data_IF_789428601572
#
_entry.id   IF_789428601572
#
_cell.length_a   1.000
_cell.length_b   1.000
_cell.length_c   1.000
_cell.angle_alpha   90.00
_cell.angle_beta   90.00
_cell.angle_gamma   90.00
#
_symmetry.space_group_name_H-M   'P 1'
#
loop_
_entity.id
_entity.type
_entity.pdbx_description
1 polymer ?
#
# COMPACT_ATOMS: atom_id res chain seq x y z
N UNK A 1 -9.15 -8.96 -24.58
CA UNK A 1 -8.52 -7.29 -24.32
C UNK A 1 -7.10 -7.39 -25.03
N UNK A 2 -7.10 -5.96 -26.25
CA UNK A 2 -6.23 -6.11 -27.10
C UNK A 2 -5.79 -5.17 -26.72
N UNK A 3 -4.43 -4.98 -27.25
CA UNK A 3 -3.22 -4.16 -26.63
C UNK A 3 -3.20 -2.95 -26.58
N UNK A 4 -4.05 -2.04 -27.17
CA UNK A 4 -4.54 -1.22 -27.15
C UNK A 4 -4.79 -0.58 -25.73
N UNK A 5 -6.35 -1.35 -25.68
CA UNK A 5 -6.60 -1.81 -24.20
C UNK A 5 -5.96 -2.59 -22.72
N UNK A 6 -4.91 -3.24 -23.40
CA UNK A 6 -4.08 -3.33 -22.33
C UNK A 6 -2.86 -2.01 -21.80
N UNK A 7 -2.65 -1.16 -22.78
CA UNK A 7 -1.70 -0.22 -22.59
C UNK A 7 -2.81 0.79 -21.64
N UNK A 8 -3.80 1.13 -22.15
CA UNK A 8 -4.65 1.81 -21.43
C UNK A 8 -4.59 1.94 -20.00
N UNK A 9 -5.45 0.21 -19.50
CA UNK A 9 -5.22 0.27 -18.21
C UNK A 9 -4.25 -0.32 -17.35
N UNK A 10 -2.92 -0.67 -18.54
CA UNK A 10 -1.45 -0.60 -17.49
C UNK A 10 -1.23 1.18 -17.06
N UNK A 11 -1.56 1.84 -17.86
CA UNK A 11 -1.19 3.06 -17.71
C UNK A 11 -2.04 3.78 -16.98
N UNK A 12 -3.82 3.11 -16.46
CA UNK A 12 -4.34 3.67 -15.66
C UNK A 12 -3.93 3.71 -14.09
N UNK A 13 -3.07 2.19 -14.38
CA UNK A 13 -3.09 1.90 -12.73
C UNK A 13 -1.95 1.87 -12.56
N UNK A 14 -0.71 2.64 -13.14
CA UNK A 14 0.41 3.13 -13.29
C UNK A 14 -0.05 4.57 -12.35
N UNK A 15 -0.59 5.08 -12.94
CA UNK A 15 -1.11 7.09 -12.33
C UNK A 15 -1.50 6.54 -11.18
N UNK A 16 -2.63 5.55 -10.72
CA UNK A 16 -3.59 5.44 -9.72
C UNK A 16 -2.37 4.69 -8.51
N UNK A 17 -1.71 4.08 -8.58
CA UNK A 17 -0.16 3.55 -7.67
C UNK A 17 0.82 5.03 -7.47
N UNK A 18 1.18 5.52 -8.21
CA UNK A 18 1.86 6.90 -8.04
C UNK A 18 0.84 8.23 -7.14
N UNK A 19 0.06 8.37 -7.59
CA UNK A 19 -1.38 8.90 -6.50
C UNK A 19 -0.96 8.22 -5.27
N UNK A 20 -1.28 7.03 -4.63
CA UNK A 20 -1.52 6.87 -3.49
C UNK A 20 -0.21 6.81 -2.87
N UNK A 21 1.12 6.31 -3.72
CA UNK A 21 2.23 6.90 -3.08
C UNK A 21 2.59 8.17 -2.69
N UNK A 22 2.24 9.18 -3.61
CA UNK A 22 2.10 10.36 -3.36
C UNK A 22 1.41 10.55 -1.90
N UNK A 23 -0.29 10.43 -1.59
CA UNK A 23 -0.78 10.34 -0.42
C UNK A 23 0.06 9.44 0.80
N UNK A 24 0.64 8.50 0.63
CA UNK A 24 1.24 7.53 1.51
C UNK A 24 2.11 9.12 2.28
N UNK A 25 3.24 8.91 1.14
CA UNK A 25 4.32 9.80 1.46
C UNK A 25 4.03 11.17 2.33
N UNK A 26 2.80 11.97 2.02
CA UNK A 26 2.16 13.25 2.43
C UNK A 26 1.60 12.51 3.84
N UNK A 27 0.81 11.72 4.41
CA UNK A 27 0.35 11.24 5.65
C UNK A 27 1.63 10.73 6.08
N UNK A 28 2.58 10.11 6.08
CA UNK A 28 3.92 9.75 6.64
C UNK A 28 4.44 11.40 7.28
N UNK A 29 4.63 12.57 6.39
CA UNK A 29 5.23 13.90 6.78
C UNK A 29 4.05 14.32 7.87
N UNK A 30 2.87 14.20 7.64
CA UNK A 30 1.91 14.52 8.81
C UNK A 30 2.35 14.03 9.68
N UNK A 31 1.70 12.83 9.56
CA UNK A 31 2.46 11.67 11.57
C UNK A 31 3.90 12.22 12.18
N UNK A 32 5.00 12.08 11.36
CA UNK A 32 6.22 12.77 11.69
C UNK A 32 6.12 13.98 12.89
N UNK A 33 5.28 15.12 11.55
CA UNK A 33 4.93 16.37 12.48
C UNK A 33 4.35 16.73 13.40
N UNK A 34 3.13 15.45 13.52
CA UNK A 34 2.58 15.49 15.11
C UNK A 34 3.26 14.83 16.17
N UNK A 35 4.35 13.71 16.01
CA UNK A 35 4.72 12.79 16.56
C UNK A 35 5.72 13.91 17.37
N UNK A 36 6.32 14.51 16.31
CA UNK A 36 7.28 15.26 17.10
C UNK A 36 6.46 16.82 17.87
N UNK A 37 5.69 17.40 17.45
CA UNK A 37 4.85 18.42 18.13
C UNK A 37 4.16 17.52 19.69
N UNK A 38 3.51 16.50 19.80
CA UNK A 38 3.81 15.82 20.64
C UNK A 38 4.53 15.72 21.74
N UNK A 39 5.90 15.46 21.23
CA UNK A 39 7.00 14.62 22.38
C UNK A 39 7.64 16.45 22.56
N UNK A 40 7.19 17.06 22.19
CA UNK A 40 7.88 18.86 22.97
C UNK A 40 6.63 19.46 23.80
N UNK A 41 5.30 19.21 23.64
CA UNK A 41 4.27 19.13 24.20
C UNK A 41 4.94 18.30 25.65
N UNK A 42 4.52 17.12 25.36
CA UNK A 42 4.87 16.41 26.50
C UNK A 42 6.07 16.71 27.67
N UNK A 43 7.46 16.95 26.71
CA UNK A 43 9.10 17.45 27.43
C UNK A 43 7.96 18.46 28.69
N UNK A 44 7.50 19.81 27.77
CA UNK A 44 7.24 20.99 28.57
C UNK A 44 6.16 20.47 29.43
N UNK A 45 5.36 19.81 29.78
CA UNK A 45 4.38 19.63 30.57
C UNK A 45 4.97 18.52 31.49
N UNK A 46 5.72 17.82 31.44
CA UNK A 46 6.81 17.28 32.42
C UNK A 46 8.05 18.04 33.13
N UNK A 47 8.33 18.84 32.39
CA UNK A 47 9.33 20.29 32.79
C UNK A 47 8.70 21.21 34.00
N UNK A 48 7.04 21.68 33.58
CA UNK A 48 6.53 22.00 34.18
C UNK A 48 6.24 21.27 35.75
N UNK A 49 6.11 20.05 35.78
CA UNK A 49 5.37 19.25 37.03
C UNK A 49 6.71 19.43 37.95
N UNK A 50 8.01 19.48 37.39
CA UNK A 50 9.08 19.77 38.53
C UNK A 50 9.15 21.03 39.36
N UNK A 51 8.62 22.45 38.69
CA UNK A 51 8.56 23.63 39.54
C UNK A 51 7.58 24.44 40.17
N UNK A 52 7.26 23.52 41.06
CA UNK A 52 5.53 23.12 42.27
C UNK A 52 5.67 24.60 42.89
N UNK A 53 5.34 25.68 42.34
CA UNK A 53 4.85 27.07 42.71
C UNK A 53 3.80 27.46 41.92
N UNK A 54 2.78 27.33 42.07
CA UNK A 54 1.39 27.08 41.49
C UNK A 54 0.66 28.46 41.51
N UNK A 55 0.46 29.58 41.00
CA UNK A 55 -0.67 30.57 40.64
C UNK A 55 -1.40 29.74 39.79
N UNK A 56 -3.07 30.23 39.76
CA UNK A 56 -3.88 29.61 38.92
C UNK A 56 -3.78 30.16 37.30
N UNK A 57 -2.72 30.83 37.21
CA UNK A 57 -2.43 31.01 35.55
C UNK A 57 -1.59 29.48 35.03
N UNK A 58 -0.93 29.09 35.52
CA UNK A 58 0.15 27.90 35.35
C UNK A 58 -0.95 26.61 35.45
N UNK A 59 -1.39 26.92 36.37
CA UNK A 59 -2.92 25.18 36.30
C UNK A 59 -3.71 25.34 34.62
N UNK A 60 -4.14 26.30 34.68
CA UNK A 60 -4.85 26.45 33.00
C UNK A 60 -3.86 26.26 31.65
N UNK A 61 -2.82 26.71 31.79
CA UNK A 61 -1.89 26.61 30.90
C UNK A 61 -1.41 24.65 30.70
N UNK A 62 -1.27 24.53 31.81
CA UNK A 62 -0.85 22.92 31.76
C UNK A 62 -2.13 22.00 31.64
N UNK A 63 -3.55 22.49 31.38
CA UNK A 63 -4.61 22.11 31.19
C UNK A 63 -4.73 21.75 29.86
N UNK A 64 -4.30 23.31 29.21
CA UNK A 64 -4.05 23.33 27.82
C UNK A 64 -3.38 22.76 27.07
N UNK A 65 -2.31 22.46 27.22
CA UNK A 65 -1.05 21.49 26.46
C UNK A 65 -1.77 20.11 27.30
N UNK A 66 -2.32 19.49 28.07
CA UNK A 66 -2.33 18.46 28.44
C UNK A 66 -4.10 18.22 26.74
N UNK A 67 -4.69 18.96 27.53
CA UNK A 67 -6.30 18.75 26.33
C UNK A 67 -5.24 18.70 24.50
N UNK A 68 -3.99 19.46 24.45
CA UNK A 68 -3.39 19.74 22.88
C UNK A 68 -3.02 18.16 22.73
N UNK A 69 -2.45 17.74 23.87
CA UNK A 69 -1.64 16.46 23.65
C UNK A 69 -2.67 15.05 23.41
N UNK A 70 -3.85 15.31 24.07
CA UNK A 70 -5.10 14.39 24.08
C UNK A 70 -5.61 14.36 22.70
N UNK A 71 -5.65 15.99 21.75
CA UNK A 71 -6.10 15.77 20.33
C UNK A 71 -5.12 15.27 19.26
N UNK A 72 -3.99 15.88 19.50
CA UNK A 72 -2.91 15.14 18.76
C UNK A 72 -2.94 13.52 18.65
N UNK A 73 -2.94 12.82 19.66
CA UNK A 73 -3.20 11.37 19.74
C UNK A 73 -4.38 10.92 18.95
N UNK A 74 -5.84 11.60 19.36
CA UNK A 74 -6.52 11.60 18.42
C UNK A 74 -6.08 11.46 16.70
N UNK A 75 -5.42 12.56 16.48
CA UNK A 75 -5.09 13.06 15.07
C UNK A 75 -4.12 11.75 14.48
N UNK A 76 -2.87 11.72 15.20
CA UNK A 76 -2.37 10.54 14.79
C UNK A 76 -2.82 9.12 15.00
N UNK A 77 -4.06 8.83 15.52
CA UNK A 77 -4.29 7.52 15.60
C UNK A 77 -5.08 7.35 14.16
N UNK A 78 -6.08 8.73 13.93
CA UNK A 78 -6.87 8.52 12.58
C UNK A 78 -5.73 8.54 11.20
N UNK A 79 -4.79 8.71 11.38
CA UNK A 79 -3.85 9.23 10.16
C UNK A 79 -3.09 8.06 10.36
N UNK A 80 -2.86 7.62 11.52
CA UNK A 80 -2.09 6.12 11.27
C UNK A 80 -2.81 5.31 10.28
N UNK A 81 -4.55 5.44 10.39
CA UNK A 81 -5.83 4.16 10.41
C UNK A 81 -5.81 4.47 8.92
N UNK A 82 -5.73 5.57 8.37
CA UNK A 82 -5.60 6.16 7.02
C UNK A 82 -4.59 6.00 6.20
N UNK A 83 -3.58 5.86 6.87
CA UNK A 83 -1.81 5.05 5.78
C UNK A 83 -2.01 3.77 5.84
N UNK A 84 -2.23 3.17 6.99
CA UNK A 84 -2.60 1.49 6.48
C UNK A 84 -4.53 0.94 5.50
N UNK A 85 -5.07 2.02 5.86
CA UNK A 85 -5.96 1.74 4.19
C UNK A 85 -4.77 2.20 3.00
N UNK A 86 -4.10 3.26 2.84
CA UNK A 86 -3.35 3.44 1.68
C UNK A 86 -2.84 2.71 1.07
N UNK A 87 -1.22 2.14 2.53
CA UNK A 87 -1.11 0.86 2.30
C UNK A 87 -1.77 -0.24 1.50
N UNK A 88 -2.81 -0.70 2.28
CA UNK A 88 -3.57 -1.61 1.45
C UNK A 88 -4.31 -1.42 0.15
N UNK A 89 -4.64 -0.61 -0.28
CA UNK A 89 -4.83 -0.32 -1.35
C UNK A 89 -4.11 -0.34 -2.58
N UNK A 90 -2.28 0.49 -2.15
CA UNK A 90 -1.44 -0.02 -2.78
C UNK A 90 -0.99 -1.02 -2.85
N UNK A 91 -1.02 -2.36 -2.41
CA UNK A 91 -0.61 -3.57 -2.53
C UNK A 91 -1.79 -4.44 -3.53
N UNK A 92 -2.99 -4.06 -3.43
CA UNK A 92 -3.71 -3.85 -4.06
C UNK A 92 -4.02 -3.97 -5.60
N UNK A 93 -3.37 -2.70 -5.81
CA UNK A 93 -2.72 -1.82 -7.13
C UNK A 93 -2.12 -2.69 -7.82
N UNK A 94 -0.81 -2.94 -6.88
CA UNK A 94 0.44 -3.18 -7.96
C UNK A 94 -0.30 -4.83 -7.87
N UNK A 95 -0.93 -5.59 -7.00
CA UNK A 95 -1.07 -6.72 -7.21
C UNK A 95 -2.18 -7.17 -8.70
N UNK A 96 -3.02 -6.05 -8.83
CA UNK A 96 -3.89 -6.09 -10.07
C UNK A 96 -3.06 -5.89 -11.35
N UNK A 97 -1.93 -4.41 -11.11
CA UNK A 97 -0.82 -4.39 -12.26
C UNK A 97 -0.08 -5.86 -12.69
N UNK A 98 0.34 -6.36 -11.86
CA UNK A 98 1.06 -7.44 -12.36
C UNK A 98 0.17 -8.52 -12.54
N UNK A 99 -1.28 -8.90 -12.14
CA UNK A 99 -1.88 -9.96 -13.03
C UNK A 99 -2.52 -9.91 -14.46
N UNK A 100 -2.62 -8.31 -14.43
CA UNK A 100 -2.48 -7.58 -15.90
C UNK A 100 -1.73 -7.93 -16.47
N UNK A 101 0.14 -7.83 -16.64
CA UNK A 101 1.01 -7.76 -16.87
C UNK A 101 1.03 -9.59 -17.73
N UNK A 102 1.00 -10.43 -16.33
CA UNK A 102 0.82 -11.82 -16.78
C UNK A 102 -0.05 -12.71 -17.57
N UNK A 103 -0.89 -11.98 -17.52
CA UNK A 103 -2.55 -12.52 -18.31
C UNK A 103 -1.99 -12.17 -19.91
N UNK A 104 -1.60 -11.12 -19.95
CA UNK A 104 -1.37 -10.37 -21.25
C UNK A 104 0.30 -11.12 -21.85
N UNK A 105 1.10 -11.11 -21.64
CA UNK A 105 2.42 -12.39 -21.12
C UNK A 105 1.86 -13.93 -22.10
N UNK A 106 1.04 -14.69 -21.02
CA UNK A 106 0.36 -15.49 -21.06
C UNK A 106 -0.18 -15.60 -22.90
N UNK A 107 -1.64 -14.84 -23.01
CA UNK A 107 -1.85 -14.54 -23.86
C UNK A 107 -1.05 -14.62 -25.29
N UNK A 108 0.27 -13.62 -25.26
CA UNK A 108 1.00 -13.40 -26.36
C UNK A 108 1.50 -15.07 -26.36
N UNK A 109 2.01 -15.52 -25.34
CA UNK A 109 2.84 -16.97 -25.49
C UNK A 109 1.72 -17.61 -26.41
N UNK A 110 0.87 -18.21 -25.90
CA UNK A 110 -0.54 -18.89 -26.36
C UNK A 110 -0.81 -18.56 -28.23
N UNK A 111 -0.49 -17.21 -28.31
CA UNK A 111 -0.81 -16.52 -29.79
C UNK A 111 0.49 -17.26 -31.16
N UNK A 112 1.53 -16.51 -29.92
CA UNK A 112 2.69 -17.10 -30.59
C UNK A 112 3.05 -18.43 -31.00
N UNK A 113 2.83 -19.05 -30.01
CA UNK A 113 2.68 -21.00 -29.60
C UNK A 113 2.03 -21.58 -31.14
N UNK A 114 0.38 -21.13 -31.26
CA UNK A 114 -0.60 -21.19 -32.06
C UNK A 114 -0.28 -21.09 -33.64
N UNK A 115 0.43 -19.95 -33.50
CA UNK A 115 1.15 -19.29 -34.62
C UNK A 115 1.88 -19.87 -35.43
N UNK A 116 3.16 -20.93 -34.67
CA UNK A 116 4.17 -21.51 -35.05
C UNK A 116 4.13 -22.83 -34.82
N UNK A 117 3.43 -23.81 -33.73
CA UNK A 117 3.53 -25.03 -33.97
C UNK A 117 2.46 -25.29 -34.39
N UNK A 118 2.65 -26.57 -34.86
CA UNK A 118 1.19 -27.73 -35.31
C UNK A 118 0.75 -27.77 -34.22
N UNK A 119 -0.66 -28.09 -33.57
CA UNK A 119 -1.44 -28.09 -32.47
C UNK A 119 -0.73 -29.54 -31.57
N UNK A 120 -0.16 -30.14 -32.63
CA UNK A 120 0.06 -31.43 -31.48
C UNK A 120 1.26 -31.50 -30.99
N UNK A 121 2.00 -30.33 -31.16
CA UNK A 121 3.51 -30.06 -30.58
C UNK A 121 3.47 -28.80 -29.19
N UNK A 122 2.35 -28.37 -29.63
CA UNK A 122 2.10 -27.49 -28.57
C UNK A 122 1.70 -28.20 -27.33
N UNK A 123 0.89 -28.61 -27.54
CA UNK A 123 0.49 -30.10 -26.18
C UNK A 123 1.96 -30.20 -25.36
N UNK A 124 2.51 -31.02 -26.61
CA UNK A 124 3.67 -31.90 -26.23
C UNK A 124 4.70 -31.12 -25.47
N UNK A 125 4.84 -30.16 -26.36
CA UNK A 125 6.11 -28.78 -25.48
C UNK A 125 5.55 -28.20 -24.26
N UNK A 126 3.92 -28.28 -23.80
CA UNK A 126 3.64 -27.29 -22.88
C UNK A 126 3.55 -28.49 -21.87
N UNK A 127 2.99 -29.61 -21.94
CA UNK A 127 3.31 -31.11 -20.88
C UNK A 127 4.47 -31.13 -20.08
N UNK A 128 5.24 -30.67 -21.63
CA UNK A 128 7.14 -31.38 -20.64
C UNK A 128 7.30 -29.93 -20.37
N UNK A 129 7.07 -28.72 -20.20
CA UNK A 129 7.06 -27.53 -19.85
C UNK A 129 6.84 -28.18 -18.52
N UNK A 130 5.40 -27.87 -17.87
CA UNK A 130 4.82 -28.03 -16.85
C UNK A 130 5.36 -28.87 -16.13
N UNK A 131 6.12 -30.29 -16.63
CA UNK A 131 6.45 -31.57 -15.76
C UNK A 131 7.90 -30.95 -15.45
N UNK A 132 8.49 -30.23 -16.03
CA UNK A 132 9.88 -29.74 -15.36
C UNK A 132 10.03 -28.71 -14.40
N UNK A 133 8.73 -28.17 -14.16
CA UNK A 133 8.62 -26.45 -13.23
C UNK A 133 7.77 -27.41 -12.40
N UNK A 134 6.96 -28.91 -12.12
CA UNK A 134 7.07 -29.44 -10.99
C UNK A 134 5.23 -28.51 -10.76
N UNK A 135 4.76 -27.66 -11.18
CA UNK A 135 3.47 -27.38 -11.02
C UNK A 135 2.21 -28.83 -12.17
N UNK A 136 1.50 -29.00 -10.93
CA UNK A 136 0.96 -30.03 -11.58
C UNK A 136 -0.71 -29.36 -11.20
N UNK A 137 -1.31 -29.27 -12.20
CA UNK A 137 -2.82 -29.05 -12.15
C UNK A 137 -3.00 -30.01 -11.42
N UNK A 138 -3.80 -30.21 -9.92
CA UNK A 138 -4.20 -31.34 -9.70
C UNK A 138 -5.79 -31.31 -10.46
N UNK A 139 -6.01 -32.50 -11.31
CA UNK A 139 -7.26 -32.14 -12.45
C UNK A 139 -8.01 -33.03 -11.04
N UNK A 140 -9.10 -32.09 -10.66
CA UNK A 140 -10.68 -32.24 -10.65
C UNK A 140 -11.04 -33.88 -11.14
N UNK A 141 -10.55 -35.00 -10.82
CA UNK A 141 -11.59 -36.21 -10.92
C UNK A 141 -12.42 -36.53 -10.28
N UNK A 142 -14.13 -36.15 -10.72
CA UNK A 142 -15.07 -36.89 -10.14
C UNK A 142 -15.30 -35.87 -8.95
#
# INVERSE_FOLDING_TARGET
MNLKEFKNRESILNHEIKDVEVKIQKLINEIDGFKQEKNVLSKKIKASKTDALLTGAWRNSVIQMKNREKRLSAILTKANDELMINRSKLKQLRKELNTLRNNSYERAFENIAHSILPPELFWEISFKAQQKSGVWLNESSS
#
